data_IF_051860978438
#
_entry.id   IF_051860978438
#
_cell.length_a   1.000
_cell.length_b   1.000
_cell.length_c   1.000
_cell.angle_alpha   90.00
_cell.angle_beta   90.00
_cell.angle_gamma   90.00
#
_symmetry.space_group_name_H-M   'P 1'
#
loop_
_entity.id
_entity.type
_entity.pdbx_description
1 polymer ?
#
# COMPACT_ATOMS: atom_id res chain seq x y z
N UNK A 1 -22.49 -2.44 -14.12
CA UNK A 1 -22.09 -1.23 -13.28
C UNK A 1 -21.20 -0.01 -14.40
N UNK A 2 -21.85 1.19 -14.57
CA UNK A 2 -20.22 1.92 -15.35
C UNK A 2 -19.46 2.04 -14.02
N UNK A 3 -18.06 2.10 -13.67
CA UNK A 3 -17.28 2.25 -12.74
C UNK A 3 -15.93 3.14 -13.21
N UNK A 4 -16.05 3.98 -13.07
CA UNK A 4 -14.74 5.38 -12.74
C UNK A 4 -13.41 4.43 -11.52
N UNK A 5 -12.77 4.39 -12.37
CA UNK A 5 -11.12 4.10 -11.52
C UNK A 5 -9.94 4.92 -11.70
N UNK A 6 -9.93 5.99 -10.73
CA UNK A 6 -8.75 7.06 -10.27
C UNK A 6 -7.87 6.27 -10.21
N UNK A 7 -6.47 6.24 -10.77
CA UNK A 7 -5.25 5.24 -10.85
C UNK A 7 -5.48 3.50 -11.02
N UNK A 8 -6.07 3.49 -11.89
CA UNK A 8 -6.02 1.98 -12.44
C UNK A 8 -5.00 1.68 -13.49
N UNK A 9 -4.28 2.05 -13.88
CA UNK A 9 -2.76 1.68 -14.48
C UNK A 9 -1.94 1.24 -14.00
N UNK A 10 -1.74 1.07 -12.89
CA UNK A 10 -0.77 0.72 -11.78
C UNK A 10 -0.85 -0.30 -10.94
N UNK A 11 -0.41 -1.71 -10.56
CA UNK A 11 -0.05 -2.28 -8.80
C UNK A 11 -1.99 -2.82 -8.99
N UNK A 12 -2.10 -2.10 -7.61
CA UNK A 12 -3.38 -2.30 -6.93
C UNK A 12 -5.03 -2.10 -7.54
N UNK A 13 -4.39 -0.90 -8.54
CA UNK A 13 -5.39 -0.48 -9.62
C UNK A 13 -5.76 -0.86 -11.00
N UNK A 14 -4.71 -1.56 -11.38
CA UNK A 14 -4.35 -2.30 -12.42
C UNK A 14 -4.84 -3.87 -12.45
N UNK A 15 -4.61 -4.35 -11.38
CA UNK A 15 -5.46 -5.75 -10.73
C UNK A 15 -6.72 -5.89 -10.53
N UNK A 16 -7.68 -4.51 -9.84
CA UNK A 16 -8.52 -4.01 -9.63
C UNK A 16 -9.72 -4.16 -11.06
N UNK A 17 -8.80 -3.34 -12.25
CA UNK A 17 -9.68 -3.14 -13.34
C UNK A 17 -9.43 -4.38 -13.97
N UNK A 18 -8.71 -5.13 -14.13
CA UNK A 18 -8.51 -6.61 -15.07
C UNK A 18 -9.83 -7.35 -14.30
N UNK A 19 -10.04 -7.55 -12.56
CA UNK A 19 -11.25 -7.87 -12.13
C UNK A 19 -12.50 -7.41 -12.51
N UNK A 20 -12.39 -6.09 -12.41
CA UNK A 20 -13.55 -5.55 -12.77
C UNK A 20 -14.26 -5.87 -14.52
N UNK A 21 -13.01 -5.70 -15.48
CA UNK A 21 -13.48 -6.05 -16.63
C UNK A 21 -13.94 -7.83 -16.73
N UNK A 22 -13.32 -8.61 -16.15
CA UNK A 22 -13.79 -10.06 -16.17
C UNK A 22 -15.01 -10.29 -15.81
N UNK A 23 -15.30 -9.33 -14.73
CA UNK A 23 -16.98 -9.13 -14.29
C UNK A 23 -18.28 -8.80 -15.05
N UNK A 24 -17.63 -8.34 -16.49
CA UNK A 24 -18.35 -7.42 -16.72
C UNK A 24 -18.77 -6.46 -17.12
N UNK A 25 -17.82 -5.42 -15.96
CA UNK A 25 -18.08 -3.93 -16.00
C UNK A 25 -17.81 -2.95 -17.00
N UNK A 26 -18.56 -1.88 -17.20
CA UNK A 26 -18.37 -0.52 -18.16
C UNK A 26 -16.83 -0.07 -17.27
N UNK A 27 -15.75 0.01 -17.52
CA UNK A 27 -14.46 0.44 -16.88
C UNK A 27 -14.06 1.39 -17.62
N UNK A 28 -13.71 3.16 -17.21
CA UNK A 28 -13.36 4.00 -17.31
C UNK A 28 -12.26 4.06 -16.44
N UNK A 29 -10.81 4.36 -16.93
CA UNK A 29 -9.88 4.81 -15.89
C UNK A 29 -9.88 6.30 -15.83
N UNK A 30 -9.34 7.17 -15.51
CA UNK A 30 -8.87 8.43 -15.22
C UNK A 30 -7.46 8.36 -14.47
N UNK A 31 -6.27 9.03 -15.25
CA UNK A 31 -4.91 8.87 -14.87
C UNK A 31 -4.28 9.87 -15.68
N UNK A 32 -2.98 10.21 -15.73
CA UNK A 32 -2.33 11.28 -16.37
C UNK A 32 -1.63 11.02 -17.97
N UNK A 33 -1.14 9.83 -17.97
CA UNK A 33 -0.61 9.15 -18.98
C UNK A 33 -1.45 9.09 -20.02
N UNK A 34 -0.97 8.87 -21.18
CA UNK A 34 -2.04 8.72 -22.83
C UNK A 34 -1.83 7.70 -22.79
N UNK A 35 -1.28 6.45 -22.92
CA UNK A 35 -0.99 5.01 -22.82
C UNK A 35 -1.62 4.31 -21.71
N UNK A 36 -2.31 3.22 -21.68
CA UNK A 36 -2.58 2.15 -20.33
C UNK A 36 -2.95 0.71 -21.60
N UNK A 37 -2.41 -0.22 -20.30
CA UNK A 37 -2.54 -2.21 -20.87
C UNK A 37 -3.93 -2.49 -21.03
N UNK A 38 -4.71 -1.65 -20.98
CA UNK A 38 -6.49 -2.02 -21.43
C UNK A 38 -6.65 -2.40 -22.86
N UNK A 39 -5.98 -1.66 -23.73
CA UNK A 39 -6.41 -1.50 -25.30
C UNK A 39 -7.88 -0.71 -25.19
N UNK A 40 -8.86 -1.00 -26.08
CA UNK A 40 -10.49 -0.80 -26.07
C UNK A 40 -11.26 -1.41 -25.74
N UNK A 41 -10.49 -2.06 -24.42
CA UNK A 41 -11.89 -2.75 -23.26
C UNK A 41 -11.98 -1.86 -22.29
N UNK A 42 -11.23 -0.90 -22.35
CA UNK A 42 -11.17 0.37 -21.20
C UNK A 42 -11.39 2.03 -21.91
N UNK A 43 -11.98 3.00 -21.60
CA UNK A 43 -12.34 3.51 -21.60
C UNK A 43 -11.23 4.76 -20.52
N UNK A 44 -10.42 5.60 -21.23
CA UNK A 44 -9.41 6.24 -21.12
C UNK A 44 -9.73 7.97 -20.57
N UNK A 45 -9.84 8.13 -19.56
CA UNK A 45 -9.40 9.88 -19.62
C UNK A 45 -8.42 10.54 -18.54
N UNK A 46 -7.87 11.58 -19.13
CA UNK A 46 -6.90 12.51 -19.19
C UNK A 46 -6.74 13.58 -18.24
N UNK A 47 -6.66 13.23 -16.91
CA UNK A 47 -6.76 14.42 -15.79
C UNK A 47 -5.42 13.87 -14.48
N UNK A 48 -5.57 15.43 -13.93
CA UNK A 48 -4.53 15.17 -12.88
C UNK A 48 -5.58 14.66 -11.37
N UNK A 49 -5.30 13.76 -10.98
CA UNK A 49 -6.56 13.52 -9.43
C UNK A 49 -6.57 14.72 -8.36
N UNK A 50 -5.47 15.56 -8.45
CA UNK A 50 -5.14 16.70 -7.60
C UNK A 50 -6.37 18.01 -8.39
N UNK A 51 -6.68 18.06 -9.04
CA UNK A 51 -6.87 19.28 -9.92
C UNK A 51 -8.55 18.64 -10.33
N UNK A 52 -9.73 19.47 -9.01
CA UNK A 52 -11.33 18.80 -9.48
C UNK A 52 -12.15 19.54 -10.61
N UNK A 53 -11.53 20.39 -11.06
CA UNK A 53 -11.83 21.40 -12.58
C UNK A 53 -11.57 20.72 -13.44
N UNK A 54 -10.31 20.20 -13.61
CA UNK A 54 -9.69 19.11 -14.73
C UNK A 54 -10.70 18.00 -14.83
N UNK A 55 -10.92 17.04 -13.95
CA UNK A 55 -11.59 15.79 -13.76
C UNK A 55 -13.16 16.12 -14.33
N UNK A 56 -13.40 17.72 -13.51
CA UNK A 56 -14.98 17.71 -14.00
C UNK A 56 -15.16 17.93 -15.45
N UNK A 57 -14.21 18.72 -16.04
CA UNK A 57 -14.37 18.81 -17.18
C UNK A 57 -13.93 17.45 -17.88
N UNK A 58 -13.43 16.55 -18.26
CA UNK A 58 -12.82 15.63 -18.40
C UNK A 58 -13.73 14.55 -18.47
N UNK A 59 -14.80 14.51 -17.33
CA UNK A 59 -15.90 13.36 -17.36
C UNK A 59 -17.40 14.18 -17.75
N UNK A 60 -16.91 15.37 -17.90
CA UNK A 60 -18.36 16.14 -19.02
C UNK A 60 -19.39 15.22 -19.71
N UNK A 61 -20.51 15.08 -19.64
CA UNK A 61 -21.19 13.85 -20.63
C UNK A 61 -20.99 12.41 -19.91
N UNK A 62 -19.89 11.74 -18.92
CA UNK A 62 -20.19 10.50 -18.53
C UNK A 62 -21.69 10.28 -17.42
N UNK A 63 -21.00 9.34 -16.72
CA UNK A 63 -22.02 9.06 -15.79
C UNK A 63 -21.54 7.59 -15.13
N UNK A 64 -21.44 7.80 -13.96
CA UNK A 64 -21.01 6.81 -12.96
C UNK A 64 -21.32 5.78 -12.15
N UNK A 65 -21.84 4.41 -12.24
CA UNK A 65 -22.69 4.22 -10.71
C UNK A 65 -22.00 3.99 -9.68
N UNK A 66 -19.96 3.93 -9.62
CA UNK A 66 -19.30 3.59 -8.73
C UNK A 66 -18.01 4.38 -9.19
N UNK A 67 -17.25 4.63 -7.94
CA UNK A 67 -15.60 5.34 -7.97
C UNK A 67 -14.96 4.46 -7.31
N UNK A 68 -13.92 3.71 -7.70
CA UNK A 68 -12.82 3.92 -7.45
C UNK A 68 -11.75 4.87 -7.23
N UNK A 69 -11.47 5.50 -5.96
CA UNK A 69 -10.35 6.22 -6.02
C UNK A 69 -9.05 5.40 -4.93
N UNK A 70 -8.33 5.74 -5.89
CA UNK A 70 -6.63 4.67 -5.32
C UNK A 70 -5.52 5.63 -5.90
N UNK A 71 -5.54 6.85 -6.66
CA UNK A 71 -4.37 7.33 -6.72
C UNK A 71 -3.98 8.37 -5.85
N UNK A 72 -2.67 8.34 -5.09
CA UNK A 72 -1.80 9.02 -4.65
C UNK A 72 -0.90 9.88 -5.07
N UNK A 73 -0.56 11.52 -4.77
CA UNK A 73 0.46 11.33 -5.84
C UNK A 73 1.84 11.73 -4.69
N UNK A 74 2.83 11.07 -4.99
CA UNK A 74 3.76 10.42 -3.99
C UNK A 74 4.80 11.72 -4.09
N UNK A 75 4.94 12.60 -5.44
CA UNK A 75 5.92 13.90 -5.33
C UNK A 75 5.27 15.01 -4.88
N UNK A 76 3.90 15.12 -5.07
CA UNK A 76 3.25 16.79 -4.49
C UNK A 76 2.32 16.01 -3.30
N UNK A 77 2.17 14.89 -2.85
CA UNK A 77 0.87 15.10 -1.86
C UNK A 77 -0.89 14.86 -2.52
N UNK A 78 -1.34 14.44 -1.78
CA UNK A 78 -3.00 14.26 -2.01
C UNK A 78 -3.26 14.88 -0.88
N UNK A 79 -4.29 16.01 -0.71
CA UNK A 79 -5.09 16.70 0.06
C UNK A 79 -6.31 16.02 0.32
N UNK A 80 -6.33 16.39 1.76
CA UNK A 80 -7.84 16.46 2.24
C UNK A 80 -9.13 16.65 1.06
N UNK A 81 -8.75 18.05 0.91
CA UNK A 81 -9.65 18.96 0.22
C UNK A 81 -9.70 19.18 -1.40
N UNK A 82 -8.32 18.33 -1.81
CA UNK A 82 -8.29 17.97 -3.19
C UNK A 82 -9.44 16.50 -3.44
N UNK A 83 -9.34 15.45 -2.11
CA UNK A 83 -10.06 14.35 -2.49
C UNK A 83 -11.51 14.53 -2.66
N UNK A 84 -12.02 15.68 -1.79
CA UNK A 84 -13.51 16.54 -1.44
C UNK A 84 -13.85 16.57 -2.47
N UNK A 85 -13.07 17.57 -3.04
CA UNK A 85 -13.53 18.26 -4.58
C UNK A 85 -13.34 17.44 -5.46
N UNK A 86 -12.84 16.34 -5.64
CA UNK A 86 -12.55 15.65 -6.33
C UNK A 86 -14.04 14.54 -5.94
N UNK A 87 -14.31 14.13 -5.07
CA UNK A 87 -15.38 13.38 -4.89
C UNK A 87 -16.65 14.14 -5.58
N UNK A 88 -16.37 15.06 -4.96
CA UNK A 88 -17.91 16.32 -5.57
C UNK A 88 -17.68 16.91 -7.45
N UNK A 89 -16.86 16.42 -8.15
CA UNK A 89 -17.06 16.81 -9.13
C UNK A 89 -17.29 15.41 -10.02
N UNK A 90 -17.75 14.38 -9.59
CA UNK A 90 -17.56 12.90 -10.28
C UNK A 90 -19.22 13.37 -10.66
N UNK A 91 -19.86 12.95 -11.83
CA UNK A 91 -21.06 12.86 -11.98
C UNK A 91 -21.62 11.51 -12.34
N UNK A 92 -22.84 11.48 -11.69
CA UNK A 92 -23.61 10.18 -11.66
C UNK A 92 -24.29 9.87 -10.36
N UNK A 93 -25.60 9.37 -9.94
CA UNK A 93 -25.79 9.08 -8.67
C UNK A 93 -24.88 7.55 -8.07
N UNK A 94 -23.90 7.60 -7.71
CA UNK A 94 -23.26 7.05 -6.91
C UNK A 94 -24.00 6.02 -5.94
N UNK A 95 -23.17 4.92 -6.39
CA UNK A 95 -24.28 3.13 -5.25
C UNK A 95 -22.99 3.18 -4.56
N UNK A 96 -21.72 3.60 -4.90
CA UNK A 96 -19.88 3.41 -3.88
C UNK A 96 -19.60 4.40 -4.44
N UNK A 97 -18.68 5.05 -3.41
CA UNK A 97 -17.01 5.45 -3.52
C UNK A 97 -15.95 5.14 -2.51
N UNK A 98 -15.55 4.04 -3.30
CA UNK A 98 -14.14 3.01 -2.66
C UNK A 98 -12.97 4.27 -2.79
N UNK A 99 -12.49 4.43 -1.25
CA UNK A 99 -11.46 5.32 -1.37
C UNK A 99 -10.60 4.41 -0.40
N UNK A 100 -9.13 4.68 -1.63
CA UNK A 100 -8.12 3.95 -0.73
C UNK A 100 -7.65 4.55 0.11
N UNK A 101 -7.34 4.45 1.05
CA UNK A 101 -6.88 5.12 2.82
C UNK A 101 -5.36 4.20 2.94
N UNK A 102 -5.30 4.31 4.04
CA UNK A 102 -3.73 3.28 5.12
C UNK A 102 -3.87 3.26 6.12
N UNK A 103 -3.17 2.19 6.56
CA UNK A 103 -3.04 1.75 8.14
C UNK A 103 -2.48 3.11 8.53
N UNK A 104 -1.49 4.01 7.92
CA UNK A 104 -1.07 5.26 8.19
C UNK A 104 -2.26 6.42 9.10
N UNK A 105 -3.35 6.20 8.25
CA UNK A 105 -4.70 6.86 8.90
C UNK A 105 -4.79 7.27 10.38
N UNK A 106 -4.22 6.30 11.41
CA UNK A 106 -3.83 6.07 12.82
C UNK A 106 -2.89 6.86 13.35
N UNK A 107 -2.05 7.21 12.37
CA UNK A 107 -0.85 7.89 12.98
C UNK A 107 0.46 6.92 13.28
N UNK A 108 -0.19 6.45 14.43
CA UNK A 108 1.08 5.34 14.98
C UNK A 108 0.13 4.06 16.16
N UNK A 109 0.50 3.45 16.74
CA UNK A 109 -0.38 2.46 17.85
C UNK A 109 -0.22 1.01 16.97
N UNK A 110 -0.71 0.01 18.15
CA UNK A 110 -0.95 -1.36 17.13
C UNK A 110 -2.12 -1.61 17.74
N UNK A 111 -2.72 -2.50 16.82
CA UNK A 111 -4.13 -3.77 16.73
C UNK A 111 -5.08 -2.54 16.99
N UNK A 112 -4.99 -1.52 16.03
CA UNK A 112 -6.09 -0.31 15.67
C UNK A 112 -7.54 -1.06 15.13
N UNK A 113 -8.36 -1.05 15.74
CA UNK A 113 -10.13 -1.19 14.93
C UNK A 113 -10.11 -0.12 14.19
N UNK A 114 -11.27 -0.11 13.47
CA UNK A 114 -11.83 0.63 12.37
C UNK A 114 -12.88 1.88 12.68
N UNK A 115 -12.71 1.82 14.24
CA UNK A 115 -13.67 2.78 14.61
C UNK A 115 -12.97 3.57 15.84
N UNK A 116 -11.50 3.36 15.93
CA UNK A 116 -10.71 4.02 16.23
C UNK A 116 -10.24 5.41 15.75
N UNK A 117 -9.29 6.17 16.52
CA UNK A 117 -9.32 7.63 16.15
C UNK A 117 -8.39 7.74 15.00
N UNK A 118 -8.69 8.61 14.07
CA UNK A 118 -7.20 8.91 13.02
C UNK A 118 -6.67 9.90 13.51
N UNK A 119 -5.21 10.08 13.52
CA UNK A 119 -4.19 10.88 13.25
C UNK A 119 -4.97 12.14 12.92
N UNK A 120 -4.81 13.06 13.78
CA UNK A 120 -5.05 14.89 14.30
C UNK A 120 -4.19 15.29 12.87
N UNK A 121 -4.65 16.52 12.30
CA UNK A 121 -4.40 16.98 11.62
C UNK A 121 -3.12 18.13 11.76
N UNK A 122 -1.98 17.99 12.82
CA UNK A 122 -1.15 18.52 12.98
C UNK A 122 -0.24 17.39 13.18
N UNK A 123 -0.37 16.02 12.95
CA UNK A 123 0.98 15.37 13.09
C UNK A 123 1.81 15.85 11.91
N UNK A 124 2.93 15.41 11.84
CA UNK A 124 4.27 15.72 11.40
C UNK A 124 4.49 14.91 10.02
N UNK A 125 4.03 13.93 9.76
CA UNK A 125 3.77 13.32 8.06
C UNK A 125 2.96 13.66 7.65
N UNK A 126 3.02 14.57 6.19
CA UNK A 126 2.07 15.01 5.65
C UNK A 126 1.37 13.30 4.69
N UNK A 127 1.40 12.50 4.92
CA UNK A 127 1.00 11.03 4.01
C UNK A 127 -0.33 10.99 4.93
N UNK A 128 0.28 11.24 6.46
CA UNK A 128 -0.78 10.30 7.50
C UNK A 128 -1.84 11.56 7.72
N UNK A 129 -1.31 12.87 7.55
CA UNK A 129 -2.27 14.20 7.78
C UNK A 129 -3.37 13.88 6.49
N UNK A 130 -2.96 13.91 5.22
CA UNK A 130 -3.61 13.60 4.21
C UNK A 130 -5.17 12.27 4.35
N UNK A 131 -4.59 11.27 4.42
CA UNK A 131 -5.13 9.80 4.62
C UNK A 131 -5.68 10.20 5.92
N UNK A 132 -5.76 10.43 6.75
CA UNK A 132 -6.36 10.53 7.61
C UNK A 132 -7.83 11.40 7.98
N UNK A 133 -7.08 13.41 6.84
CA UNK A 133 -8.28 14.47 6.92
C UNK A 133 -8.77 13.93 5.89
N UNK A 134 -8.60 13.22 5.01
CA UNK A 134 -9.29 12.52 3.11
C UNK A 134 -10.59 11.71 3.74
N UNK A 135 -10.71 11.06 5.01
CA UNK A 135 -11.60 9.99 5.53
C UNK A 135 -12.77 11.00 6.00
N UNK A 136 -12.27 12.07 7.05
CA UNK A 136 -12.99 12.12 7.55
C UNK A 136 -13.55 13.59 7.06
N UNK A 137 -13.01 13.98 5.80
CA UNK A 137 -14.03 14.63 4.61
C UNK A 137 -15.10 14.30 4.06
N UNK A 138 -14.78 12.33 3.39
CA UNK A 138 -15.33 11.68 2.79
C UNK A 138 -16.74 11.21 4.30
N UNK A 139 -16.31 10.79 5.43
CA UNK A 139 -17.28 10.20 6.18
C UNK A 139 -17.88 11.56 6.85
N UNK A 140 -17.96 12.86 6.38
CA UNK A 140 -18.59 14.15 6.84
C UNK A 140 -20.33 13.87 5.77
N UNK A 141 -19.45 13.88 4.07
CA UNK A 141 -20.27 13.60 3.25
C UNK A 141 -21.22 12.37 3.43
N UNK A 142 -20.39 11.55 3.59
CA UNK A 142 -21.89 10.36 4.20
C UNK A 142 -22.60 10.67 5.05
N UNK A 143 -22.37 11.59 6.20
CA UNK A 143 -23.63 11.78 7.64
C UNK A 143 -24.25 12.72 6.97
N UNK A 144 -23.80 14.05 6.23
CA UNK A 144 -24.75 15.03 5.66
C UNK A 144 -25.74 14.94 4.83
N UNK A 145 -25.03 14.08 3.58
CA UNK A 145 -25.67 13.97 2.49
C UNK A 145 -25.97 12.76 1.80
N UNK A 146 -25.14 11.49 2.95
CA UNK A 146 -25.56 10.15 2.63
C UNK A 146 -24.74 10.04 1.41
N UNK A 147 -23.64 10.25 0.91
CA UNK A 147 -22.59 10.04 0.18
C UNK A 147 -21.75 8.90 0.68
N UNK A 148 -22.08 8.12 -0.72
CA UNK A 148 -21.60 6.34 -0.61
C UNK A 148 -20.09 5.92 0.23
N UNK A 149 -19.59 6.88 0.72
CA UNK A 149 -17.95 6.03 0.69
C UNK A 149 -17.81 4.93 1.31
N UNK A 150 -16.81 4.49 0.99
CA UNK A 150 -16.18 2.68 1.49
C UNK A 150 -14.83 3.35 1.94
N UNK A 151 -14.14 3.29 2.62
CA UNK A 151 -12.43 3.39 2.84
C UNK A 151 -11.78 1.96 3.35
N UNK A 152 -10.71 1.83 2.25
CA UNK A 152 -10.08 0.49 2.62
C UNK A 152 -8.46 0.80 3.27
N UNK A 153 -8.32 0.70 4.40
CA UNK A 153 -6.81 0.91 5.02
C UNK A 153 -5.99 -0.33 4.79
N UNK A 154 -5.42 -0.21 3.89
CA UNK A 154 -4.50 -1.60 4.30
C UNK A 154 -3.11 -0.95 4.84
N UNK A 155 -2.02 -2.14 5.68
CA UNK A 155 -0.81 -1.40 5.91
C UNK A 155 0.54 -1.43 4.49
N UNK A 156 1.26 -2.39 4.77
CA UNK A 156 2.40 -2.85 3.58
C UNK A 156 1.37 -3.64 2.62
N UNK A 157 1.17 -3.36 1.38
CA UNK A 157 0.72 -3.81 0.35
C UNK A 157 2.14 -4.65 -0.47
N UNK A 158 1.66 -6.00 -0.52
CA UNK A 158 2.59 -6.61 -1.19
C UNK A 158 2.32 -7.52 -2.23
N UNK A 159 2.84 -8.30 -3.08
CA UNK A 159 2.56 -9.68 -4.56
C UNK A 159 2.91 -9.14 -5.51
N UNK A 160 2.74 -9.80 -6.49
CA UNK A 160 2.86 -9.82 -7.88
C UNK A 160 2.93 -8.37 -8.62
N UNK A 161 3.72 -7.90 -9.40
CA UNK A 161 3.49 -5.84 -10.02
C UNK A 161 3.61 -5.32 -8.89
N UNK A 162 4.21 -5.27 -7.46
CA UNK A 162 4.68 -4.61 -6.84
C UNK A 162 5.50 -3.54 -7.50
N UNK A 163 5.32 -2.22 -7.60
CA UNK A 163 6.53 -1.33 -8.03
C UNK A 163 7.75 -1.03 -6.94
N UNK A 164 7.60 -0.91 -5.47
CA UNK A 164 8.20 -0.92 -4.73
C UNK A 164 9.16 -1.58 -4.70
N UNK A 165 10.78 -1.50 -4.30
CA UNK A 165 11.64 -2.31 -4.15
C UNK A 165 11.71 -2.69 -2.52
N UNK A 166 10.89 -3.86 -2.21
CA UNK A 166 10.41 -4.26 -1.05
C UNK A 166 10.77 -5.62 -1.14
N UNK A 167 9.72 -6.79 -1.40
CA UNK A 167 10.27 -8.12 -1.40
C UNK A 167 11.55 -8.85 -2.24
N UNK A 168 11.83 -7.56 -3.27
CA UNK A 168 13.00 -8.04 -4.24
C UNK A 168 14.36 -7.25 -3.45
N UNK A 169 14.24 -6.64 -2.67
CA UNK A 169 15.07 -6.28 -1.81
C UNK A 169 16.11 -6.97 -1.41
N UNK A 170 15.35 -8.57 -0.32
CA UNK A 170 15.36 -9.19 0.39
C UNK A 170 15.93 -10.41 -0.82
N UNK A 171 15.11 -10.78 -1.90
CA UNK A 171 15.34 -11.95 -2.97
C UNK A 171 16.89 -11.79 -3.75
N UNK A 172 17.08 -10.60 -4.08
CA UNK A 172 18.66 -9.86 -4.34
C UNK A 172 19.80 -10.34 -3.62
N UNK A 173 19.45 -9.88 -2.21
CA UNK A 173 21.12 -10.41 -1.63
C UNK A 173 20.49 -11.93 -1.31
N UNK A 174 19.53 -12.46 -1.41
CA UNK A 174 19.68 -14.14 -0.43
C UNK A 174 20.06 -14.96 -2.26
N UNK A 175 19.83 -14.39 -3.07
CA UNK A 175 20.32 -14.93 -4.59
C UNK A 175 21.57 -14.56 -4.73
N UNK A 176 22.62 -13.89 -4.31
CA UNK A 176 23.98 -13.06 -4.06
C UNK A 176 24.60 -13.34 -2.82
N UNK A 177 23.77 -14.53 -1.83
CA UNK A 177 24.29 -14.82 -0.88
C UNK A 177 24.70 -13.86 0.02
N UNK A 178 24.04 -12.79 -0.04
CA UNK A 178 24.55 -11.62 1.37
C UNK A 178 24.03 -11.38 2.22
N UNK A 179 24.82 -10.60 3.37
CA UNK A 179 23.73 -10.53 4.69
C UNK A 179 22.83 -9.62 4.53
N UNK A 180 21.97 -10.02 5.00
CA UNK A 180 20.67 -9.40 5.21
C UNK A 180 20.76 -8.32 6.49
N UNK A 181 20.80 -6.98 6.99
CA UNK A 181 20.42 -6.24 8.04
C UNK A 181 19.66 -6.20 8.53
N UNK A 182 19.50 -6.54 9.58
CA UNK A 182 18.30 -6.44 10.91
C UNK A 182 18.37 -5.56 11.47
N UNK A 183 17.71 -4.10 11.21
CA UNK A 183 18.36 -2.96 12.19
C UNK A 183 17.59 -2.81 13.98
N UNK A 184 18.71 -2.44 14.56
CA UNK A 184 18.55 -3.13 15.83
C UNK A 184 18.13 -4.31 16.28
N UNK A 185 16.91 -4.66 16.95
CA UNK A 185 17.16 -6.31 17.52
C UNK A 185 15.97 -6.92 16.85
N UNK A 186 15.57 -6.07 15.69
CA UNK A 186 14.74 -6.96 15.03
C UNK A 186 12.92 -7.05 15.08
N UNK A 187 12.43 -6.80 16.36
CA UNK A 187 11.08 -7.08 17.15
C UNK A 187 10.47 -5.94 16.55
N UNK A 188 10.45 -5.15 15.79
CA UNK A 188 9.57 -3.86 15.28
C UNK A 188 8.57 -4.70 14.63
N UNK A 189 7.29 -4.63 14.60
CA UNK A 189 6.59 -5.61 13.99
C UNK A 189 5.69 -4.57 12.80
N UNK A 190 5.15 -5.21 12.04
CA UNK A 190 5.20 -5.24 10.75
C UNK A 190 3.97 -5.84 10.25
N UNK A 191 2.78 -5.25 9.40
CA UNK A 191 1.51 -6.15 8.57
C UNK A 191 1.73 -6.07 7.39
N UNK A 192 1.03 -6.93 7.11
CA UNK A 192 1.26 -6.71 4.95
C UNK A 192 -0.33 -7.01 4.72
N UNK A 193 -0.32 -6.76 3.89
CA UNK A 193 -1.10 -6.92 2.81
C UNK A 193 -1.51 -7.74 1.64
N UNK A 194 -1.91 -8.63 1.70
CA UNK A 194 -1.87 -9.34 0.13
C UNK A 194 -2.20 -8.73 -1.34
N UNK A 195 -1.65 -8.57 -2.14
CA UNK A 195 -2.43 -7.70 -2.74
C UNK A 195 -3.68 -7.78 -3.97
N UNK A 196 -3.93 -9.43 -3.72
CA UNK A 196 -5.35 -10.49 -4.23
C UNK A 196 -6.28 -9.62 -3.50
N UNK A 197 -5.89 -10.04 -2.10
CA UNK A 197 -6.99 -9.76 -0.65
C UNK A 197 -7.57 -8.30 -0.77
N UNK A 198 -6.41 -7.65 -1.04
CA UNK A 198 -6.89 -6.01 -0.92
C UNK A 198 -7.88 -5.72 -2.35
N UNK A 199 -7.61 -6.23 -3.56
CA UNK A 199 -8.70 -6.17 -5.05
C UNK A 199 -9.91 -6.58 -4.54
N UNK A 200 -9.74 -8.21 -3.45
CA UNK A 200 -11.04 -8.76 -3.00
C UNK A 200 -12.07 -8.46 -2.53
N UNK A 201 -11.20 -7.51 -1.49
CA UNK A 201 -11.98 -6.17 -0.48
C UNK A 201 -12.78 -5.40 -1.48
N UNK A 202 -11.77 -4.99 -1.98
CA UNK A 202 -12.11 -3.59 -3.31
C UNK A 202 -13.69 -3.81 -3.83
N UNK A 203 -13.73 -4.66 -4.36
CA UNK A 203 -14.66 -5.62 -5.14
C UNK A 203 -15.64 -6.21 -4.49
N UNK A 204 -15.50 -6.90 -3.30
CA UNK A 204 -17.03 -6.74 -2.58
C UNK A 204 -17.70 -5.61 -1.98
N UNK A 205 -16.87 -5.06 -1.71
CA UNK A 205 -17.46 -3.90 -1.06
C UNK A 205 -18.40 -3.03 -2.59
N UNK A 206 -18.33 -3.07 -3.53
CA UNK A 206 -19.16 -2.30 -4.04
C UNK A 206 -20.67 -3.33 -4.76
N UNK A 207 -20.75 -4.68 -3.84
CA UNK A 207 -22.33 -4.91 -3.81
C UNK A 207 -22.85 -5.12 -2.37
N UNK A 208 -21.76 -5.02 -1.63
CA UNK A 208 -22.11 -4.90 -0.05
C UNK A 208 -23.50 -4.25 0.47
N UNK A 209 -24.55 -3.86 0.71
CA UNK A 209 -25.81 -2.94 1.23
C UNK A 209 -25.11 -1.98 2.20
N UNK A 210 -24.26 -3.53 3.61
CA UNK A 210 -23.76 -2.79 4.28
C UNK A 210 -22.63 -1.78 4.21
N UNK A 211 -21.83 -1.93 3.24
CA UNK A 211 -20.41 -1.08 3.43
C UNK A 211 -20.45 0.27 3.33
N UNK A 212 -21.31 1.09 2.55
CA UNK A 212 -21.33 2.36 2.87
C UNK A 212 -20.89 3.28 4.12
N UNK A 213 -20.45 4.20 4.52
CA UNK A 213 -20.30 4.94 5.55
C UNK A 213 -19.31 3.77 6.44
N UNK A 214 -18.36 2.85 6.10
CA UNK A 214 -17.87 2.05 6.80
C UNK A 214 -16.20 2.18 6.05
N UNK A 215 -15.35 2.06 7.55
CA UNK A 215 -13.85 1.53 7.04
C UNK A 215 -13.76 0.54 7.01
N UNK A 216 -12.43 -0.23 6.45
CA UNK A 216 -11.76 -1.85 6.82
C UNK A 216 -10.80 -1.83 6.84
N UNK A 217 -9.84 -2.49 7.91
CA UNK A 217 -8.91 -2.51 7.64
C UNK A 217 -8.45 -3.76 6.64
N UNK A 218 -7.30 -4.08 6.02
CA UNK A 218 -7.26 -5.18 5.38
C UNK A 218 -5.31 -5.40 5.11
N UNK A 219 -5.77 -6.42 5.77
CA UNK A 219 -4.15 -7.14 6.07
C UNK A 219 -4.22 -8.32 6.48
N UNK A 220 -3.03 -9.40 6.67
CA UNK A 220 -2.96 -10.42 7.01
C UNK A 220 -2.88 -10.24 8.83
N UNK A 221 -3.72 -11.27 9.07
CA UNK A 221 -4.15 -11.47 10.77
C UNK A 221 -3.11 -11.47 11.50
N UNK A 222 -2.00 -11.95 11.10
CA UNK A 222 -0.60 -12.06 12.49
C UNK A 222 -0.22 -10.93 11.88
N UNK A 223 0.59 -10.07 13.01
CA UNK A 223 1.56 -8.79 12.34
C UNK A 223 3.22 -10.33 12.54
N UNK A 224 3.98 -9.67 11.97
CA UNK A 224 5.41 -10.20 12.16
C UNK A 224 6.69 -9.46 12.70
N UNK A 225 7.27 -9.86 13.31
CA UNK A 225 8.91 -9.09 13.04
C UNK A 225 9.42 -8.84 12.11
N UNK A 226 10.31 -7.83 12.36
CA UNK A 226 11.30 -7.71 11.18
C UNK A 226 12.09 -9.05 10.80
N UNK A 227 12.81 -9.81 11.97
CA UNK A 227 13.20 -11.57 11.91
C UNK A 227 12.45 -11.51 11.42
N UNK A 228 11.10 -12.37 11.59
CA UNK A 228 9.90 -13.27 10.98
C UNK A 228 9.98 -12.70 9.45
N UNK A 229 9.45 -11.67 9.27
CA UNK A 229 9.38 -11.25 7.78
C UNK A 229 10.81 -11.79 6.50
N UNK A 230 11.97 -11.26 7.15
CA UNK A 230 12.96 -12.43 6.18
C UNK A 230 13.38 -13.46 6.49
N UNK A 231 13.15 -14.20 7.61
CA UNK A 231 12.58 -15.50 7.42
C UNK A 231 12.11 -16.05 6.58
N UNK A 232 10.50 -15.59 6.57
CA UNK A 232 9.63 -16.07 5.55
C UNK A 232 9.99 -15.65 4.12
N UNK A 233 10.41 -14.28 3.67
CA UNK A 233 10.71 -14.46 2.47
C UNK A 233 12.18 -15.72 1.85
N UNK A 234 13.14 -15.74 2.89
CA UNK A 234 14.00 -16.78 2.98
C UNK A 234 13.69 -18.16 2.45
N UNK A 235 12.45 -18.24 3.53
CA UNK A 235 11.40 -19.36 2.92
C UNK A 235 10.92 -19.59 1.84
N UNK A 236 10.32 -18.55 1.34
CA UNK A 236 9.88 -18.67 0.10
C UNK A 236 10.44 -18.62 -1.38
N UNK A 237 11.58 -18.20 -1.13
CA UNK A 237 13.11 -18.28 -2.19
C UNK A 237 13.96 -19.76 -2.22
N UNK A 238 13.58 -21.06 -0.92
CA UNK A 238 14.13 -21.76 -1.14
C UNK A 238 15.82 -21.64 0.23
N UNK A 239 15.88 -20.84 0.79
CA UNK A 239 17.05 -20.27 1.35
C UNK A 239 17.31 -19.60 2.76
N UNK A 240 17.82 -19.77 3.52
CA UNK A 240 18.45 -19.18 4.68
C UNK A 240 19.13 -18.11 4.64
N UNK A 241 18.56 -17.06 5.16
CA UNK A 241 19.03 -15.88 5.63
C UNK A 241 20.08 -15.54 6.32
N UNK A 242 21.55 -15.21 5.69
CA UNK A 242 22.71 -14.77 6.96
C UNK A 242 21.99 -13.35 7.25
N UNK A 243 21.84 -13.18 8.90
CA UNK A 243 21.36 -12.26 9.34
C UNK A 243 22.45 -11.55 10.04
N UNK A 244 22.51 -10.38 9.73
CA UNK A 244 23.77 -9.32 10.83
C UNK A 244 22.87 -8.04 10.95
N UNK A 245 22.29 -8.15 12.89
CA UNK A 245 21.73 -6.87 13.32
C UNK A 245 22.85 -5.43 13.67
N UNK A 246 22.16 -4.80 13.49
CA UNK A 246 23.12 -3.93 13.21
C UNK A 246 22.34 -1.98 14.12
N UNK A 247 22.74 -1.65 15.12
CA UNK A 247 22.16 -0.63 15.97
C UNK A 247 21.62 -0.02 14.85
N UNK A 248 20.18 0.28 15.28
CA UNK A 248 19.70 1.70 14.07
C UNK A 248 20.39 2.89 14.15
N UNK A 249 20.96 3.22 15.52
CA UNK A 249 21.23 4.85 15.49
C UNK A 249 22.47 4.91 14.29
N UNK A 250 23.69 3.76 14.57
CA UNK A 250 24.88 3.55 13.41
C UNK A 250 24.35 3.43 12.05
N UNK A 251 23.20 3.26 11.26
CA UNK A 251 23.23 3.15 10.48
C UNK A 251 22.22 4.70 9.84
N UNK A 252 21.79 5.33 10.60
CA UNK A 252 21.06 6.41 10.52
C UNK A 252 22.16 7.27 10.58
N UNK A 253 23.49 7.72 11.73
CA UNK A 253 24.39 8.36 11.29
C UNK A 253 25.47 8.10 10.65
N UNK A 254 25.70 7.34 10.01
CA UNK A 254 26.24 6.78 8.37
C UNK A 254 25.89 6.94 6.87
N UNK A 255 23.90 7.33 7.00
CA UNK A 255 23.32 7.68 6.01
C UNK A 255 22.22 7.18 5.50
N UNK A 256 21.99 5.95 6.19
CA UNK A 256 20.86 4.66 5.92
C UNK A 256 19.26 5.93 6.08
N UNK A 257 18.67 5.26 5.48
CA UNK A 257 17.31 5.58 4.78
C UNK A 257 16.27 4.74 4.74
N UNK A 258 15.09 4.64 5.37
CA UNK A 258 13.91 4.09 5.27
C UNK A 258 13.57 4.39 4.20
N UNK A 259 13.41 5.59 3.68
CA UNK A 259 12.18 5.81 2.92
C UNK A 259 13.24 6.37 0.99
N UNK A 260 14.29 6.30 1.00
CA UNK A 260 15.20 6.14 -0.11
C UNK A 260 16.39 5.71 -0.20
N UNK A 261 17.44 5.68 -1.17
CA UNK A 261 18.34 5.06 -1.24
C UNK A 261 19.38 6.42 -0.54
N UNK A 262 20.75 5.55 0.17
CA UNK A 262 21.01 4.17 0.67
C UNK A 262 19.82 3.21 1.57
N UNK A 263 19.66 2.16 0.40
CA UNK A 263 18.40 1.59 1.56
C UNK A 263 19.19 -0.02 2.51
N UNK A 264 18.35 0.36 3.83
CA UNK A 264 19.48 -0.77 4.59
C UNK A 264 18.52 -2.38 5.00
N UNK A 265 17.18 -1.71 4.84
CA UNK A 265 16.27 -2.95 4.95
C UNK A 265 15.21 -2.72 4.29
N UNK A 266 14.94 -2.16 2.95
CA UNK A 266 14.03 -2.31 2.02
C UNK A 266 13.19 -0.93 2.18
N UNK A 267 12.39 -0.68 1.27
CA UNK A 267 11.69 0.84 1.42
C UNK A 267 10.63 0.79 2.32
N UNK A 268 10.35 1.34 2.86
CA UNK A 268 10.06 1.47 3.83
C UNK A 268 9.70 0.78 4.83
N UNK A 269 10.42 -0.35 5.14
CA UNK A 269 10.11 -1.39 6.05
C UNK A 269 10.91 -1.27 7.15
N UNK A 270 11.28 -0.40 7.65
CA UNK A 270 12.08 0.05 9.05
C UNK A 270 11.23 1.43 9.27
N UNK A 271 9.90 2.04 9.44
CA UNK A 271 9.10 2.60 9.88
C UNK A 271 8.89 2.40 11.40
N UNK A 272 7.89 3.17 12.58
CA UNK A 272 7.30 2.68 13.18
C UNK A 272 6.28 2.25 12.81
N UNK A 273 6.03 0.99 14.03
CA UNK A 273 5.01 0.06 13.71
C UNK A 273 3.23 0.55 14.13
N UNK A 274 3.16 0.09 12.92
CA UNK A 274 1.26 0.73 12.76
C UNK A 274 0.83 -0.97 12.33
N UNK A 275 -0.10 -1.35 13.47
CA UNK A 275 -1.15 -2.55 13.30
C UNK A 275 -2.66 -2.20 12.96
N UNK A 276 -3.10 -3.06 12.79
CA UNK A 276 -4.86 -3.52 12.50
C UNK A 276 -5.17 -4.79 12.95
N UNK A 277 -6.33 -4.76 13.71
CA UNK A 277 -7.59 -5.84 13.42
C UNK A 277 -8.29 -5.77 12.26
N UNK A 278 -8.24 -7.34 11.50
CA UNK A 278 -8.96 -7.50 10.33
C UNK A 278 -10.21 -7.68 10.23
N UNK A 279 -11.11 -8.32 11.53
CA UNK A 279 -11.96 -8.67 11.86
C UNK A 279 -13.25 -8.82 10.92
N UNK A 280 -13.59 -7.10 10.64
CA UNK A 280 -14.56 -6.70 10.26
C UNK A 280 -14.75 -6.84 8.80
N UNK A 281 -13.51 -6.79 7.41
CA UNK A 281 -13.27 -7.46 6.75
C UNK A 281 -14.13 -8.94 6.25
N UNK A 282 -13.38 -9.32 7.16
CA UNK A 282 -14.34 -10.98 6.81
C UNK A 282 -15.35 -10.71 6.49
N UNK A 283 -16.23 -10.53 8.29
CA UNK A 283 -17.47 -10.33 8.44
C UNK A 283 -18.24 -10.09 7.58
N UNK A 284 -18.48 -8.71 7.14
CA UNK A 284 -18.82 -7.85 6.25
C UNK A 284 -18.70 -8.07 4.93
N UNK A 285 -17.35 -7.98 4.51
CA UNK A 285 -17.33 -8.47 2.99
C UNK A 285 -16.82 -9.68 2.59
N UNK A 286 -16.76 -10.68 3.37
CA UNK A 286 -16.35 -11.76 3.26
C UNK A 286 -15.11 -12.35 2.35
N UNK A 287 -14.12 -11.73 2.74
CA UNK A 287 -13.10 -11.64 1.90
C UNK A 287 -12.35 -12.61 3.16
N UNK A 288 -11.70 -13.56 2.64
CA UNK A 288 -10.80 -14.74 3.13
C UNK A 288 -9.17 -13.65 3.17
N UNK A 289 -8.30 -13.79 4.19
CA UNK A 289 -7.32 -13.55 4.19
C UNK A 289 -5.99 -14.42 4.11
N UNK A 290 -5.28 -14.02 3.12
CA UNK A 290 -4.16 -14.88 2.58
C UNK A 290 -2.76 -14.79 3.57
N UNK A 291 -2.71 -15.93 3.95
CA UNK A 291 -1.46 -15.79 5.24
C UNK A 291 -0.18 -15.77 4.14
N UNK A 292 0.78 -14.83 4.73
CA UNK A 292 2.11 -13.64 4.29
C UNK A 292 3.06 -14.75 3.56
N UNK A 293 3.27 -15.87 4.46
CA UNK A 293 3.84 -17.09 3.69
C UNK A 293 3.53 -17.55 2.42
N UNK A 294 1.50 -17.49 2.34
CA UNK A 294 1.05 -17.86 1.01
C UNK A 294 1.38 -17.00 0.34
N UNK A 295 0.92 -15.76 0.17
CA UNK A 295 1.22 -15.01 -0.90
C UNK A 295 2.68 -14.67 -1.22
N UNK A 296 3.50 -14.80 -0.45
CA UNK A 296 5.43 -14.87 -0.78
C UNK A 296 5.55 -15.90 -1.59
N UNK A 297 4.46 -16.92 -1.82
CA UNK A 297 4.85 -18.02 -3.03
C UNK A 297 5.14 -17.55 -4.21
N UNK A 298 3.36 -16.75 -4.03
CA UNK A 298 2.82 -16.53 -5.34
C UNK A 298 3.95 -15.25 -5.90
N UNK A 299 4.41 -14.43 -5.19
CA UNK A 299 5.08 -13.26 -5.05
C UNK A 299 6.45 -13.78 -5.78
N UNK A 300 6.85 -14.62 -5.07
CA UNK A 300 8.27 -15.27 -5.43
C UNK A 300 8.29 -15.69 -6.78
N UNK A 301 7.46 -16.92 -7.30
CA UNK A 301 7.08 -16.99 -8.72
C UNK A 301 7.50 -16.18 -9.33
N UNK A 302 6.03 -15.11 -9.19
CA UNK A 302 6.26 -13.74 -10.24
C UNK A 302 7.87 -13.12 -10.46
N UNK A 303 8.05 -13.00 -9.35
CA UNK A 303 9.44 -12.08 -9.21
C UNK A 303 11.17 -13.27 -10.43
N UNK A 304 10.81 -14.43 -10.16
CA UNK A 304 11.39 -15.32 -10.70
C UNK A 304 11.32 -15.15 -12.31
N UNK A 305 10.24 -14.61 -13.06
CA UNK A 305 9.37 -14.78 -13.86
C UNK A 305 10.18 -13.20 -14.80
N UNK A 306 9.83 -12.08 -13.84
CA UNK A 306 10.01 -10.81 -14.40
C UNK A 306 11.22 -10.09 -13.62
N UNK A 307 11.70 -10.87 -13.09
CA UNK A 307 12.96 -10.23 -12.56
C UNK A 307 13.75 -9.28 -13.79
N UNK A 308 14.20 -7.88 -13.44
CA UNK A 308 14.90 -6.98 -14.62
C UNK A 308 16.12 -7.36 -13.91
N UNK A 309 17.19 -6.96 -14.50
CA UNK A 309 18.99 -6.50 -13.96
C UNK A 309 18.75 -5.76 -13.18
N UNK A 310 19.41 -5.29 -12.03
CA UNK A 310 19.55 -4.40 -11.57
C UNK A 310 21.17 -4.24 -10.95
N UNK A 311 21.51 -3.02 -11.43
CA UNK A 311 22.97 -2.79 -10.57
C UNK A 311 22.78 -2.74 -9.00
N UNK A 312 23.36 -3.55 -8.51
CA UNK A 312 23.36 -3.43 -7.07
C UNK A 312 24.75 -2.96 -5.99
N UNK A 313 24.57 -2.31 -5.62
CA UNK A 313 25.49 -1.63 -5.17
C UNK A 313 25.41 -1.65 -3.13
N UNK A 314 26.23 -2.37 -2.79
CA UNK A 314 26.36 -2.94 -1.29
C UNK A 314 27.30 -2.14 -0.72
N UNK A 315 27.66 -1.04 -0.90
CA UNK A 315 28.95 -0.30 -0.37
C UNK A 315 28.71 0.08 1.17
N UNK A 316 27.68 0.74 0.84
CA UNK A 316 26.66 1.40 1.86
C UNK A 316 27.04 -0.43 3.12
N UNK A 317 26.23 -1.22 2.59
CA UNK A 317 25.52 -2.28 3.87
C UNK A 317 27.10 -2.81 4.41
N UNK A 318 27.90 -2.93 3.71
CA UNK A 318 29.45 -3.71 3.64
C UNK A 318 30.09 -2.41 4.87
N UNK A 319 29.77 -1.76 4.47
CA UNK A 319 30.11 -0.55 5.61
C UNK A 319 29.64 -0.26 6.87
N UNK A 320 28.12 -0.23 7.07
CA UNK A 320 27.52 -0.36 8.37
C UNK A 320 27.62 -1.91 9.18
N UNK A 321 28.26 -2.89 8.16
CA UNK A 321 28.19 -4.09 8.66
C UNK A 321 29.54 -4.15 9.37
N UNK A 322 30.53 -3.65 8.90
CA UNK A 322 32.14 -4.01 9.57
C UNK A 322 31.98 -2.97 10.46
N UNK A 323 31.49 -1.58 10.66
CA UNK A 323 31.59 -0.80 11.84
C UNK A 323 30.51 -1.79 13.09
N UNK A 324 29.45 -2.29 12.61
CA UNK A 324 28.70 -2.72 13.59
C UNK A 324 29.46 -4.30 14.07
N UNK A 325 30.60 -4.81 13.74
CA UNK A 325 31.30 -5.86 13.80
C UNK A 325 32.20 -5.48 14.95
N UNK A 326 33.01 -4.41 14.07
CA UNK A 326 34.48 -3.47 14.86
C UNK A 326 34.10 -3.25 16.23
N UNK A 327 32.86 -2.44 16.87
CA UNK A 327 31.77 -2.12 17.94
C UNK A 327 32.00 -3.06 19.19
N UNK A 328 31.25 -4.48 18.32
CA UNK A 328 30.71 -5.26 19.13
C UNK A 328 32.21 -6.07 19.96
N UNK A 329 33.16 -6.26 18.99
CA UNK A 329 34.77 -6.43 19.37
C UNK A 329 35.75 -5.84 19.89
N UNK A 330 35.42 -4.28 20.56
CA UNK A 330 35.61 -3.24 21.21
C UNK A 330 34.81 -3.23 22.58
N UNK A 331 33.55 -3.57 22.35
CA UNK A 331 32.97 -4.32 23.93
C UNK A 331 33.85 -5.34 25.03
N UNK A 332 33.91 -6.19 24.35
CA UNK A 332 34.35 -7.81 24.53
C UNK A 332 35.77 -7.42 25.52
N UNK A 333 37.06 -6.52 25.13
CA UNK A 333 38.10 -6.42 25.61
C UNK A 333 37.78 -5.32 26.99
#
# INVERSE_FOLDING_TARGET
MRVLVIGGTLYIGRLLVKKLIAAGHDVTILHRKAEHPFGRKVRSVSADRNDAETIKSALSGLRFDAVYDIAYDWERGTTSSQVEATAKAIPGDLSRYIFMSSVAAYGDGLNHAEDDPLASDIHPDPYVRNKAGSERALFRMYHESRFPVVTMRPPFVYGPENPFYREAFFWDRLRLDRPIIIPGDGNRLMQFCYVQDLVDACFAALDKPTAPGRAFNVADEKPLTQVEVVTELAKAAGKHASIVRVPRELILRNGGNAMAEPYYFAQYYDLPPITEAVGRVKRVLGVPLTPFAAGLKETFKWYQRHQEPRQLDFTFEDKVIKLAKDSMKAEQV
#
